data_IF_153806545278
#
_entry.id   IF_153806545278
#
_cell.length_a   1.000
_cell.length_b   1.000
_cell.length_c   1.000
_cell.angle_alpha   90.00
_cell.angle_beta   90.00
_cell.angle_gamma   90.00
#
_symmetry.space_group_name_H-M   'P 1'
#
loop_
_entity.id
_entity.type
_entity.pdbx_description
1 polymer ?
#
# COMPACT_ATOMS: atom_id res chain seq x y z
N UNK A 1 29.48 19.27 -30.81
CA UNK A 1 29.40 19.81 -29.08
C UNK A 1 27.68 19.28 -28.68
N UNK A 2 28.13 18.21 -28.17
CA UNK A 2 26.79 17.87 -27.35
C UNK A 2 26.47 18.36 -26.00
N UNK A 3 25.37 19.19 -26.13
CA UNK A 3 24.63 20.17 -25.38
C UNK A 3 24.64 19.09 -23.98
N UNK A 4 24.63 19.93 -22.92
CA UNK A 4 24.83 19.28 -21.40
C UNK A 4 23.55 18.21 -21.34
N UNK A 5 23.92 17.29 -20.56
CA UNK A 5 22.92 16.44 -19.68
C UNK A 5 21.76 17.38 -18.84
N UNK A 6 21.13 17.44 -19.74
CA UNK A 6 19.87 18.18 -18.62
C UNK A 6 19.91 17.60 -17.84
N UNK A 7 20.62 17.63 -16.51
CA UNK A 7 20.01 17.18 -15.37
C UNK A 7 18.60 17.06 -15.18
N UNK A 8 17.95 16.69 -15.00
CA UNK A 8 16.02 17.00 -15.16
C UNK A 8 16.72 16.45 -13.06
N UNK A 9 16.18 17.37 -12.74
CA UNK A 9 16.02 17.60 -11.13
C UNK A 9 14.95 16.39 -10.89
N UNK A 10 15.74 15.45 -10.00
CA UNK A 10 14.77 13.86 -10.14
C UNK A 10 14.11 15.07 -8.76
N UNK A 11 12.74 14.85 -9.74
CA UNK A 11 11.95 15.25 -8.72
C UNK A 11 11.56 14.43 -7.58
N UNK A 12 11.98 15.17 -6.49
CA UNK A 12 11.96 14.44 -5.17
C UNK A 12 10.91 13.21 -4.89
N UNK A 13 11.36 11.82 -4.77
CA UNK A 13 10.24 11.31 -4.44
C UNK A 13 9.92 11.48 -3.22
N UNK A 14 8.33 11.98 -2.67
CA UNK A 14 8.05 12.32 -1.59
C UNK A 14 8.08 11.49 -0.99
N UNK A 15 7.89 11.83 0.24
CA UNK A 15 8.23 10.39 1.70
C UNK A 15 6.97 9.12 1.44
N UNK A 16 5.87 9.78 1.09
CA UNK A 16 4.93 8.90 0.84
C UNK A 16 5.29 7.75 0.00
N UNK A 17 5.96 8.49 -1.61
CA UNK A 17 5.84 7.27 -2.87
C UNK A 17 7.04 6.61 -2.28
N UNK A 18 8.40 7.28 -1.71
CA UNK A 18 9.24 6.49 -1.60
C UNK A 18 9.17 5.24 -0.80
N UNK A 19 7.94 5.17 0.33
CA UNK A 19 7.12 4.48 1.47
C UNK A 19 6.82 4.19 1.30
N UNK A 20 6.01 3.74 -0.37
CA UNK A 20 4.71 3.38 -0.61
C UNK A 20 4.50 1.51 -0.22
N UNK A 21 5.64 1.19 -0.04
CA UNK A 21 5.30 -0.31 0.36
C UNK A 21 5.07 -0.76 1.81
N UNK A 22 4.83 0.49 2.57
CA UNK A 22 3.92 0.44 4.04
C UNK A 22 2.98 0.57 3.98
N UNK A 23 2.42 0.49 2.78
CA UNK A 23 0.64 0.40 2.81
C UNK A 23 0.27 -0.78 2.55
N UNK A 24 0.79 -1.97 2.61
CA UNK A 24 0.48 -3.16 1.92
C UNK A 24 1.20 -4.08 3.76
N UNK A 25 1.85 -3.07 4.52
CA UNK A 25 3.10 -4.09 5.60
C UNK A 25 2.08 -3.49 6.65
N UNK A 26 1.25 -2.48 6.39
CA UNK A 26 0.49 -2.25 8.20
C UNK A 26 -0.17 -3.22 8.13
N UNK A 27 -1.57 -3.22 7.18
CA UNK A 27 -2.45 -4.42 7.32
C UNK A 27 -1.81 -5.85 7.37
N UNK A 28 -0.48 -6.26 6.95
CA UNK A 28 -0.04 -7.76 6.99
C UNK A 28 0.13 -7.96 8.33
N UNK A 29 0.38 -6.39 8.96
CA UNK A 29 0.94 -6.72 10.35
C UNK A 29 0.00 -6.56 11.38
N UNK A 30 -1.68 -6.15 11.18
CA UNK A 30 -2.81 -6.06 11.36
C UNK A 30 -2.94 -7.28 12.15
N UNK A 31 -2.92 -8.53 10.99
CA UNK A 31 -3.39 -9.77 10.18
C UNK A 31 -2.23 -10.77 11.67
N UNK A 32 -1.07 -10.86 11.59
CA UNK A 32 -1.01 -11.38 12.75
C UNK A 32 -1.02 -10.85 13.62
N UNK A 33 -1.19 -9.80 14.61
CA UNK A 33 -1.63 -9.08 15.51
C UNK A 33 -2.77 -9.92 15.84
N UNK A 34 -4.51 -9.70 15.06
CA UNK A 34 -5.23 -10.73 14.98
C UNK A 34 -5.49 -11.96 14.83
N UNK A 35 -4.44 -12.66 14.68
CA UNK A 35 -4.70 -14.24 14.83
C UNK A 35 -3.53 -14.50 16.25
N UNK A 36 -2.95 -13.61 16.69
CA UNK A 36 -1.82 -14.18 17.89
C UNK A 36 -2.92 -13.57 19.29
N UNK A 37 -3.45 -12.32 19.23
CA UNK A 37 -3.87 -11.37 19.91
C UNK A 37 -5.47 -11.11 20.32
N UNK A 38 -6.36 -11.49 18.84
CA UNK A 38 -7.34 -10.95 18.99
C UNK A 38 -8.26 -12.11 19.45
N UNK A 39 -7.92 -13.10 20.01
CA UNK A 39 -9.23 -14.11 21.04
C UNK A 39 -8.86 -13.25 22.17
N UNK A 40 -7.78 -12.74 22.62
CA UNK A 40 -7.96 -12.27 24.05
C UNK A 40 -8.07 -10.73 24.28
N UNK A 41 -8.57 -9.99 23.14
CA UNK A 41 -8.85 -8.67 22.91
C UNK A 41 -10.42 -8.21 23.83
N UNK A 42 -10.74 -7.47 23.87
CA UNK A 42 -12.51 -7.03 24.52
C UNK A 42 -13.13 -6.77 23.31
N UNK A 43 -12.72 -6.86 21.91
CA UNK A 43 -13.22 -6.55 20.78
C UNK A 43 -13.05 -7.79 20.02
N UNK A 44 -12.37 -8.49 20.37
CA UNK A 44 -12.05 -9.66 19.96
C UNK A 44 -11.27 -9.27 18.07
N UNK A 45 -10.78 -8.69 18.54
CA UNK A 45 -9.46 -8.30 17.38
C UNK A 45 -10.09 -7.22 16.01
N UNK A 46 -11.53 -6.62 16.12
CA UNK A 46 -11.84 -6.34 14.82
C UNK A 46 -10.99 -4.51 15.09
N UNK A 47 -11.17 -4.09 16.14
CA UNK A 47 -10.13 -2.89 16.35
C UNK A 47 -9.14 -2.69 15.93
N UNK A 48 -7.85 -3.68 15.37
CA UNK A 48 -6.79 -3.75 14.98
C UNK A 48 -6.85 -4.03 13.47
N UNK A 49 -8.13 -4.82 13.27
CA UNK A 49 -8.23 -5.18 11.52
C UNK A 49 -8.98 -3.58 10.88
N UNK A 50 -9.08 -2.41 11.37
CA UNK A 50 -9.87 -1.76 10.99
C UNK A 50 -8.72 0.09 11.21
N UNK A 51 -8.14 -0.14 12.47
CA UNK A 51 -6.66 0.80 12.63
C UNK A 51 -5.79 0.38 11.36
N UNK A 52 -5.25 -0.78 11.08
CA UNK A 52 -4.32 -1.01 10.53
C UNK A 52 -4.97 -0.63 8.27
N UNK A 53 -6.22 -0.80 8.21
CA UNK A 53 -6.77 -0.51 7.10
C UNK A 53 -6.60 1.32 6.80
N UNK A 54 -7.36 2.18 8.47
CA UNK A 54 -7.44 3.07 7.79
C UNK A 54 -6.14 3.75 8.20
N UNK A 55 -4.67 3.51 8.86
CA UNK A 55 -3.09 3.87 8.69
C UNK A 55 -3.29 2.75 7.06
N UNK A 56 -3.03 2.40 6.50
CA UNK A 56 -2.93 1.83 4.90
C UNK A 56 -3.84 3.69 3.96
N UNK A 57 -4.98 3.70 4.53
CA UNK A 57 -5.46 4.29 3.46
C UNK A 57 -5.35 5.76 3.64
N UNK A 58 -4.22 6.15 4.93
CA UNK A 58 -3.99 7.37 5.28
C UNK A 58 -2.54 7.53 4.15
N UNK A 59 -1.71 6.49 4.50
CA UNK A 59 -0.81 6.39 3.61
C UNK A 59 -0.81 6.57 2.31
N UNK A 60 -1.92 5.60 2.02
CA UNK A 60 -2.27 6.22 0.12
C UNK A 60 -2.96 7.25 -0.01
N UNK A 61 -3.74 8.34 0.96
CA UNK A 61 -4.10 9.28 0.29
C UNK A 61 -2.91 10.47 0.80
N UNK A 62 -1.64 9.98 1.21
CA UNK A 62 -0.75 10.66 1.20
C UNK A 62 0.05 10.85 -0.03
N UNK A 63 0.51 9.61 -0.43
CA UNK A 63 0.87 9.38 -1.69
C UNK A 63 0.16 9.88 -2.66
N UNK A 64 -1.46 10.04 -2.97
CA UNK A 64 -2.17 10.65 -3.54
C UNK A 64 -1.94 12.22 -3.55
N UNK A 65 -1.63 12.69 -2.61
CA UNK A 65 -1.70 13.98 -2.44
C UNK A 65 -0.39 14.49 -3.39
N UNK A 66 0.58 13.89 -2.47
CA UNK A 66 2.21 13.98 -3.24
C UNK A 66 2.38 13.80 -4.79
N UNK A 67 1.67 12.68 -5.04
CA UNK A 67 1.81 12.50 -6.61
C UNK A 67 0.99 13.57 -7.56
N UNK A 68 -0.25 14.73 -6.66
CA UNK A 68 -0.74 15.58 -7.12
C UNK A 68 0.17 16.62 -7.59
N UNK A 69 0.81 16.85 -6.21
CA UNK A 69 2.16 18.29 -6.46
C UNK A 69 2.82 18.10 -7.12
N UNK A 70 3.55 16.56 -7.54
CA UNK A 70 4.48 16.54 -8.39
C UNK A 70 3.99 16.62 -9.97
N UNK A 71 2.60 16.62 -10.18
CA UNK A 71 1.91 16.72 -11.29
C UNK A 71 1.70 18.34 -11.80
N UNK A 72 1.59 18.80 -10.60
CA UNK A 72 0.95 20.33 -10.64
C UNK A 72 2.47 21.39 -11.06
N UNK A 73 3.66 20.54 -10.62
CA UNK A 73 5.14 21.39 -10.39
C UNK A 73 5.50 21.14 -11.91
N UNK A 74 5.30 20.34 -12.68
CA UNK A 74 5.65 19.89 -13.70
C UNK A 74 5.10 20.98 -14.86
N UNK A 75 6.25 21.52 -15.69
CA UNK A 75 5.59 22.14 -16.99
C UNK A 75 4.96 20.95 -18.12
N UNK A 76 4.18 21.95 -18.87
CA UNK A 76 3.39 21.38 -19.45
C UNK A 76 3.89 20.17 -20.99
N UNK A 77 4.93 20.00 -20.57
CA UNK A 77 6.01 19.49 -21.46
C UNK A 77 6.26 18.20 -20.93
N UNK A 78 6.48 18.16 -19.62
CA UNK A 78 7.19 16.98 -18.86
C UNK A 78 6.41 15.69 -18.14
N UNK A 79 6.95 14.77 -19.05
CA UNK A 79 6.67 13.60 -18.39
C UNK A 79 7.18 13.41 -17.35
N UNK A 80 6.01 13.20 -16.71
CA UNK A 80 6.34 12.54 -14.84
C UNK A 80 6.52 11.19 -14.79
N UNK A 81 7.96 11.02 -14.33
CA UNK A 81 8.62 9.76 -14.38
C UNK A 81 8.23 9.06 -13.17
N UNK A 82 7.60 7.58 -13.09
CA UNK A 82 7.57 7.12 -12.22
C UNK A 82 8.54 6.94 -11.11
N UNK A 83 8.00 6.36 -9.47
CA UNK A 83 8.96 5.88 -8.65
C UNK A 83 9.37 4.46 -8.56
N UNK A 84 10.26 4.46 -8.75
CA UNK A 84 10.62 2.69 -9.11
C UNK A 84 11.53 2.37 -7.93
N UNK A 85 11.69 1.46 -6.71
CA UNK A 85 12.56 0.74 -6.20
C UNK A 85 12.82 -0.43 -6.03
N UNK A 86 13.42 -1.04 -6.46
CA UNK A 86 13.98 -2.46 -6.55
C UNK A 86 15.12 -2.85 -5.78
N UNK A 87 14.55 -4.31 -4.98
CA UNK A 87 15.55 -4.88 -4.27
C UNK A 87 16.00 -6.34 -4.68
N UNK A 88 16.85 -6.82 -4.77
CA UNK A 88 17.18 -8.23 -5.12
C UNK A 88 17.27 -9.09 -3.96
N UNK A 89 15.87 -9.75 -4.16
CA UNK A 89 15.71 -10.64 -3.30
C UNK A 89 16.59 -12.01 -3.00
N UNK A 90 16.31 -12.89 -4.32
CA UNK A 90 17.26 -14.07 -4.44
C UNK A 90 18.25 -14.07 -5.83
N UNK A 91 19.17 -14.62 -6.01
CA UNK A 91 20.11 -14.59 -6.83
C UNK A 91 20.47 -16.06 -6.86
N UNK A 92 20.31 -16.81 -8.31
CA UNK A 92 20.73 -18.01 -8.58
C UNK A 92 20.64 -18.53 -9.52
N UNK A 93 22.40 -18.71 -10.16
CA UNK A 93 22.43 -19.20 -11.56
C UNK A 93 21.91 -18.12 -12.62
N UNK A 94 22.37 -17.01 -12.26
CA UNK A 94 22.04 -16.11 -13.94
C UNK A 94 20.52 -15.66 -13.70
N UNK A 95 19.80 -16.18 -12.96
CA UNK A 95 18.45 -15.75 -12.38
C UNK A 95 18.72 -14.85 -11.14
N UNK A 96 17.92 -13.54 -11.08
CA UNK A 96 18.05 -12.43 -10.40
C UNK A 96 16.41 -12.21 -10.22
N UNK A 97 16.25 -12.43 -8.83
CA UNK A 97 14.36 -12.72 -8.37
C UNK A 97 14.55 -11.47 -8.02
N UNK A 98 13.81 -10.12 -8.43
CA UNK A 98 13.44 -8.71 -7.98
C UNK A 98 12.33 -8.68 -7.01
N UNK A 99 11.93 -7.74 -6.28
CA UNK A 99 11.29 -6.97 -5.51
C UNK A 99 10.59 -5.50 -5.60
N UNK A 100 10.10 -5.04 -6.27
CA UNK A 100 10.40 -3.34 -6.14
C UNK A 100 8.49 -2.78 -6.35
N UNK A 101 8.43 -2.12 -6.14
CA UNK A 101 7.87 -1.33 -6.24
C UNK A 101 8.02 -0.30 -7.13
N UNK A 102 6.90 -0.15 -7.65
CA UNK A 102 6.65 0.79 -9.31
C UNK A 102 5.30 1.67 -8.97
N UNK A 103 5.27 3.03 -8.26
CA UNK A 103 4.31 3.78 -7.87
C UNK A 103 4.36 4.83 -9.41
N UNK A 104 3.50 4.77 -10.25
CA UNK A 104 3.05 5.60 -10.97
C UNK A 104 1.61 6.74 -10.68
N UNK A 105 1.12 7.37 -11.66
CA UNK A 105 -0.05 7.72 -11.44
C UNK A 105 -1.37 6.73 -11.43
N UNK A 106 -1.50 5.70 -12.31
CA UNK A 106 -2.57 4.62 -12.27
C UNK A 106 -2.85 4.05 -10.73
N UNK A 107 -1.33 3.53 -10.68
CA UNK A 107 -1.33 2.82 -9.24
C UNK A 107 -1.26 3.64 -8.10
N UNK A 108 -1.28 5.06 -7.64
CA UNK A 108 -1.60 6.01 -6.83
C UNK A 108 -3.19 5.50 -6.91
N UNK A 109 -4.12 6.41 -8.18
CA UNK A 109 -5.30 6.03 -7.80
C UNK A 109 -5.89 4.71 -7.01
N UNK A 110 -5.34 3.32 -7.95
CA UNK A 110 -6.24 2.18 -7.35
C UNK A 110 -5.02 1.61 -6.07
N UNK A 111 -4.57 2.40 -5.97
CA UNK A 111 -3.98 2.20 -4.45
C UNK A 111 -4.89 2.66 -3.54
N UNK A 112 -5.40 4.02 -3.57
CA UNK A 112 -6.15 5.02 -2.97
C UNK A 112 -7.59 4.14 -2.92
N UNK A 113 -8.06 3.71 -4.28
CA UNK A 113 -9.30 3.74 -4.23
C UNK A 113 -9.47 2.04 -3.75
N UNK A 114 -8.55 1.21 -3.64
CA UNK A 114 -8.32 -0.58 -2.83
C UNK A 114 -8.62 -0.34 -1.28
N UNK A 115 -7.67 1.32 -0.94
CA UNK A 115 -7.62 1.04 0.54
C UNK A 115 -9.08 1.82 1.69
N UNK A 116 -9.23 2.62 0.39
CA UNK A 116 -10.62 2.97 0.53
C UNK A 116 -11.83 2.18 0.78
N UNK A 117 -12.28 1.18 -0.21
CA UNK A 117 -13.10 0.19 -0.35
C UNK A 117 -12.63 -0.68 0.65
N UNK A 118 -11.47 -1.16 0.92
CA UNK A 118 -11.31 -1.82 2.24
C UNK A 118 -11.51 -1.46 3.58
N UNK A 119 -11.24 -0.50 3.63
CA UNK A 119 -12.10 0.41 4.77
C UNK A 119 -13.25 0.18 5.53
N UNK A 120 -13.59 0.85 3.80
CA UNK A 120 -15.50 0.78 4.11
C UNK A 120 -15.89 -0.78 4.67
N UNK A 121 -15.79 -2.12 3.74
CA UNK A 121 -15.92 -3.56 4.05
C UNK A 121 -15.67 -3.54 5.36
N UNK A 122 -14.28 -3.30 6.06
CA UNK A 122 -14.03 -3.38 7.58
C UNK A 122 -14.68 -2.96 8.41
N UNK A 123 -15.26 -1.71 8.19
CA UNK A 123 -16.46 -1.15 8.91
C UNK A 123 -17.82 -1.73 8.65
N UNK A 124 -18.17 -2.29 7.74
CA UNK A 124 -19.59 -2.77 7.85
C UNK A 124 -19.57 -3.75 7.95
N UNK A 125 -18.23 -4.40 8.07
CA UNK A 125 -17.95 -6.11 8.82
C UNK A 125 -18.25 -5.94 10.38
N UNK A 126 -18.17 -5.12 11.07
CA UNK A 126 -18.36 -4.65 12.31
C UNK A 126 -19.74 -5.21 12.75
N UNK A 127 -20.47 -4.35 11.59
CA UNK A 127 -21.94 -4.72 12.40
C UNK A 127 -22.74 -6.40 11.79
N UNK A 128 -22.12 -6.59 10.40
CA UNK A 128 -22.70 -7.45 9.99
C UNK A 128 -22.49 -8.82 10.39
N UNK A 129 -21.21 -8.76 11.19
CA UNK A 129 -20.49 -10.33 11.91
C UNK A 129 -21.25 -10.27 13.60
N UNK A 130 -21.80 -9.26 13.73
CA UNK A 130 -22.38 -9.31 15.24
C UNK A 130 -22.86 -10.54 16.13
N UNK A 131 -22.11 -10.89 16.58
CA UNK A 131 -22.24 -12.14 17.48
C UNK A 131 -22.17 -13.67 16.81
N UNK A 132 -21.40 -13.47 15.81
CA UNK A 132 -21.06 -15.04 15.05
C UNK A 132 -19.38 -15.16 16.27
N UNK A 133 -19.59 -16.77 16.42
CA UNK A 133 -18.84 -17.14 16.90
C UNK A 133 -17.24 -17.39 16.45
N UNK A 134 -17.10 -17.24 14.81
CA UNK A 134 -15.70 -17.27 13.85
C UNK A 134 -15.45 -16.04 13.92
N UNK A 135 -15.90 -15.01 14.47
CA UNK A 135 -15.64 -13.37 14.35
C UNK A 135 -14.10 -12.66 14.06
N UNK A 136 -13.51 -13.49 15.48
CA UNK A 136 -11.76 -13.09 14.50
C UNK A 136 -11.29 -13.75 13.80
N UNK A 137 -11.26 -14.57 13.02
CA UNK A 137 -11.28 -15.70 11.69
C UNK A 137 -11.29 -14.80 10.50
N UNK A 138 -12.68 -14.18 10.84
CA UNK A 138 -12.98 -13.73 9.41
C UNK A 138 -12.60 -12.08 9.52
N UNK A 139 -12.09 -11.44 10.71
CA UNK A 139 -11.48 -10.32 10.38
C UNK A 139 -10.36 -10.29 9.99
N UNK A 140 -9.38 -11.73 10.83
CA UNK A 140 -8.20 -12.18 10.13
C UNK A 140 -8.00 -12.03 8.68
N UNK A 141 -8.89 -13.23 8.20
CA UNK A 141 -9.14 -12.97 6.96
C UNK A 141 -8.80 -12.09 5.79
N UNK A 142 -10.33 -10.71 6.24
CA UNK A 142 -10.81 -9.74 5.46
C UNK A 142 -9.35 -8.83 5.56
N UNK A 143 -8.46 -8.76 6.62
CA UNK A 143 -7.75 -8.03 6.30
C UNK A 143 -6.14 -8.57 6.12
N UNK A 144 -6.22 -10.32 6.05
CA UNK A 144 -4.95 -10.60 5.15
C UNK A 144 -5.39 -10.40 3.17
N UNK A 145 -6.87 -10.37 3.07
CA UNK A 145 -6.52 -10.42 1.81
C UNK A 145 -6.55 -8.79 1.18
N UNK A 146 -7.51 -7.72 2.30
CA UNK A 146 -6.91 -6.06 1.98
C UNK A 146 -5.06 -6.13 2.06
N UNK A 147 -4.72 -6.60 2.29
CA UNK A 147 -3.18 -6.59 2.73
C UNK A 147 -2.52 -7.26 1.27
N UNK A 148 -2.81 -8.49 0.97
CA UNK A 148 -2.65 -9.05 -0.53
C UNK A 148 -2.86 -7.97 -1.63
N UNK A 149 -4.18 -7.46 -1.36
CA UNK A 149 -4.88 -6.81 -2.55
C UNK A 149 -3.66 -5.35 -2.37
N UNK A 150 -3.32 -4.81 -1.79
CA UNK A 150 -2.70 -3.75 -1.80
C UNK A 150 -1.39 -3.56 -2.11
N UNK A 151 -0.57 -5.60 -1.85
CA UNK A 151 0.60 -5.19 -2.36
C UNK A 151 0.79 -5.97 -3.85
N UNK A 152 -0.11 -6.26 -4.13
CA UNK A 152 -0.15 -6.19 -6.12
C UNK A 152 -0.61 -5.23 -6.53
N UNK A 153 -1.28 -4.40 -6.11
CA UNK A 153 -1.22 -2.75 -6.61
C UNK A 153 0.30 -2.17 -6.86
N UNK A 154 1.07 -2.51 -5.88
CA UNK A 154 2.38 -1.68 -5.77
C UNK A 154 3.50 -2.47 -6.51
N UNK A 155 3.26 -3.90 -6.77
CA UNK A 155 4.56 -4.62 -7.37
C UNK A 155 4.77 -4.39 -8.81
N UNK A 156 5.69 -4.52 -8.81
CA UNK A 156 6.89 -3.77 -9.93
C UNK A 156 6.83 -4.81 -10.73
N UNK A 157 6.61 -6.14 -10.54
CA UNK A 157 7.36 -7.35 -11.21
C UNK A 157 6.11 -8.23 -11.52
N UNK A 158 5.93 -8.39 -12.72
CA UNK A 158 5.32 -9.92 -12.93
C UNK A 158 5.89 -10.17 -14.36
#
# INVERSE_FOLDING_TARGET
MFAASETLSPLSGGWFLDNAWIAPVVPTIGFFLIIFFGKKLPKKGSEIGVLSLIGSLVLASGAAWQWIQRVNSASEEQFVSPVIRTWTWWQAGGAEFTIGQHIDGLTVVVLFVVAFISTLVQIYSLEYLRGDRRYTHFFAALTLFSAGMLAMVIAEDM
#
